data_IF_626895702641
#
_entry.id   IF_626895702641
#
_cell.length_a   1.000
_cell.length_b   1.000
_cell.length_c   1.000
_cell.angle_alpha   90.00
_cell.angle_beta   90.00
_cell.angle_gamma   90.00
#
_symmetry.space_group_name_H-M   'P 1'
#
loop_
_entity.id
_entity.type
_entity.pdbx_description
1 polymer ?
#
# COMPACT_ATOMS: atom_id res chain seq x y z
N UNK A 1 -3.27 -17.37 -9.52
CA UNK A 1 -2.89 -18.23 -10.48
C UNK A 1 -2.30 -17.63 -11.64
N UNK A 2 -0.89 -17.57 -12.45
CA UNK A 2 -0.26 -17.05 -13.40
C UNK A 2 -1.50 -17.89 -14.75
N UNK A 3 -1.95 -19.14 -14.54
CA UNK A 3 -2.65 -19.63 -15.69
C UNK A 3 -3.58 -19.90 -15.54
N UNK A 4 -4.56 -19.11 -14.64
CA UNK A 4 -6.09 -18.60 -14.63
C UNK A 4 -6.20 -17.19 -14.01
N UNK A 5 -6.10 -16.42 -14.73
CA UNK A 5 -6.58 -15.07 -14.43
C UNK A 5 -8.22 -15.17 -14.04
N UNK A 6 -7.86 -15.50 -12.81
CA UNK A 6 -9.60 -15.54 -12.30
C UNK A 6 -10.29 -14.33 -11.69
N UNK A 7 -11.36 -13.84 -12.10
CA UNK A 7 -11.76 -12.71 -11.47
C UNK A 7 -12.41 -13.20 -10.31
N UNK A 8 -13.00 -12.09 -9.44
CA UNK A 8 -13.30 -12.27 -8.63
C UNK A 8 -14.48 -13.20 -8.41
N UNK A 9 -14.47 -14.29 -7.28
CA UNK A 9 -16.00 -15.07 -7.57
C UNK A 9 -17.48 -14.21 -7.94
N UNK A 10 -17.44 -13.28 -6.45
CA UNK A 10 -18.65 -12.26 -6.50
C UNK A 10 -17.85 -10.70 -6.33
N UNK A 11 -18.02 -10.07 -7.15
CA UNK A 11 -17.54 -8.60 -7.42
C UNK A 11 -18.07 -8.04 -6.07
N UNK A 12 -19.49 -8.23 -6.23
CA UNK A 12 -20.15 -7.20 -4.91
C UNK A 12 -19.75 -7.71 -3.37
N UNK A 13 -19.52 -8.75 -3.35
CA UNK A 13 -18.87 -8.95 -1.66
C UNK A 13 -17.30 -8.63 -2.30
N UNK A 14 -16.79 -8.91 -2.94
CA UNK A 14 -14.98 -7.78 -3.21
C UNK A 14 -15.33 -6.27 -2.76
N UNK A 15 -16.24 -5.84 -3.14
CA UNK A 15 -16.39 -4.19 -3.42
C UNK A 15 -16.94 -4.05 -2.06
N UNK A 16 -17.73 -4.82 -1.50
CA UNK A 16 -18.82 -4.83 0.23
C UNK A 16 -17.23 -5.22 1.28
N UNK A 17 -16.34 -6.02 1.06
CA UNK A 17 -14.93 -6.34 2.04
C UNK A 17 -14.47 -5.20 1.44
N UNK A 18 -14.03 -5.04 0.61
CA UNK A 18 -13.13 -3.39 0.80
C UNK A 18 -13.56 -2.45 1.40
N UNK A 19 -15.07 -2.21 1.44
CA UNK A 19 -15.33 -0.69 1.86
C UNK A 19 -15.27 -1.26 3.32
N UNK A 20 -15.76 -2.53 3.99
CA UNK A 20 -15.54 -2.72 5.50
C UNK A 20 -14.09 -3.22 5.98
N UNK A 21 -12.73 -3.20 4.64
CA UNK A 21 -11.63 -3.00 5.18
C UNK A 21 -11.22 -1.47 5.34
N UNK A 22 -11.72 -0.58 4.49
CA UNK A 22 -11.60 1.09 4.64
C UNK A 22 -12.06 1.54 5.92
N UNK A 23 -13.27 1.69 6.31
CA UNK A 23 -13.64 1.58 7.35
C UNK A 23 -12.67 1.17 8.68
N UNK A 24 -12.46 -0.37 8.27
CA UNK A 24 -11.37 -0.98 9.45
C UNK A 24 -9.92 -0.31 9.45
N UNK A 25 -9.56 0.36 8.33
CA UNK A 25 -7.90 1.11 8.15
C UNK A 25 -8.45 2.32 9.18
N UNK A 26 -9.38 3.37 9.16
CA UNK A 26 -9.54 4.05 10.19
C UNK A 26 -8.98 4.11 11.51
N UNK A 27 -9.98 2.69 11.82
CA UNK A 27 -9.17 1.95 13.10
C UNK A 27 -7.80 2.03 13.05
N UNK A 28 -7.09 1.05 12.59
CA UNK A 28 -5.52 0.45 12.06
C UNK A 28 -5.07 2.05 12.16
N UNK A 29 -4.92 3.47 11.60
CA UNK A 29 -4.21 4.12 11.43
C UNK A 29 -4.88 5.27 12.14
N UNK A 30 -5.78 5.52 12.45
CA UNK A 30 -6.31 6.79 13.65
C UNK A 30 -6.03 6.08 15.14
N UNK A 31 -6.33 4.90 14.85
CA UNK A 31 -6.76 4.07 16.30
C UNK A 31 -5.51 3.89 17.19
N UNK A 32 -3.87 3.90 16.04
CA UNK A 32 -2.33 3.79 16.30
C UNK A 32 -2.04 5.10 17.00
N UNK A 33 -3.03 6.10 17.32
CA UNK A 33 -2.70 7.53 18.12
C UNK A 33 -3.42 6.85 19.82
N UNK A 34 -3.90 5.60 19.73
CA UNK A 34 -4.38 5.55 21.00
C UNK A 34 -4.94 6.41 21.94
N UNK A 35 -5.12 7.81 21.46
CA UNK A 35 -6.09 8.65 22.15
C UNK A 35 -7.22 9.46 21.06
N UNK A 36 -8.44 9.74 21.91
CA UNK A 36 -9.53 10.53 20.45
C UNK A 36 -8.83 11.82 20.59
N UNK A 37 -7.74 11.99 19.83
CA UNK A 37 -7.28 13.74 19.73
C UNK A 37 -7.14 14.11 18.50
N UNK A 38 -6.45 14.89 18.29
CA UNK A 38 -6.19 15.50 16.59
C UNK A 38 -5.10 15.06 15.89
N UNK A 39 -4.64 14.66 16.23
CA UNK A 39 -3.44 13.50 15.81
C UNK A 39 -4.29 11.97 15.03
N UNK A 40 -5.28 11.73 16.05
CA UNK A 40 -5.96 10.48 15.29
C UNK A 40 -7.07 11.51 14.25
N UNK A 41 -7.67 12.23 14.43
CA UNK A 41 -8.32 12.91 13.65
C UNK A 41 -7.55 13.25 12.44
N UNK A 42 -6.80 13.60 12.41
CA UNK A 42 -5.59 13.88 11.47
C UNK A 42 -5.07 12.89 10.48
N UNK A 43 -4.79 11.46 11.38
CA UNK A 43 -4.73 10.10 10.80
C UNK A 43 -5.50 9.85 9.92
N UNK A 44 -7.08 9.87 10.48
CA UNK A 44 -8.11 9.56 9.77
C UNK A 44 -8.56 10.20 8.37
N UNK A 45 -8.30 11.71 8.53
CA UNK A 45 -8.52 12.36 7.39
C UNK A 45 -7.21 12.04 6.23
N UNK A 46 -6.00 11.89 6.81
CA UNK A 46 -5.12 11.25 5.79
C UNK A 46 -5.19 10.00 4.91
N UNK A 47 -5.59 9.21 5.60
CA UNK A 47 -6.00 8.00 5.20
C UNK A 47 -7.25 7.85 4.36
N UNK A 48 -8.26 8.79 4.64
CA UNK A 48 -9.29 8.71 3.53
C UNK A 48 -8.80 9.46 2.65
N UNK A 49 -8.62 10.54 2.23
CA UNK A 49 -7.62 11.19 1.16
C UNK A 49 -7.28 10.19 0.55
N UNK A 50 -6.21 9.62 0.94
CA UNK A 50 -5.15 8.99 0.20
C UNK A 50 -5.70 7.27 -0.57
N UNK A 51 -6.54 6.89 0.01
CA UNK A 51 -7.88 5.99 -0.42
C UNK A 51 -8.43 6.34 -1.39
N UNK A 52 -9.50 7.68 -1.47
CA UNK A 52 -9.99 8.12 -2.72
C UNK A 52 -9.26 8.10 -3.64
N UNK A 53 -8.04 9.18 -3.95
CA UNK A 53 -6.51 9.42 -4.22
C UNK A 53 -6.37 7.92 -5.24
N UNK A 54 -6.25 7.23 -4.14
CA UNK A 54 -5.60 6.04 -5.17
C UNK A 54 -6.87 5.19 -5.49
N UNK A 55 -7.94 4.84 -5.14
CA UNK A 55 -8.62 4.84 -6.68
C UNK A 55 -9.26 5.44 -7.39
N UNK A 56 -8.71 6.41 -7.73
CA UNK A 56 -9.03 7.46 -8.87
C UNK A 56 -7.92 7.68 -10.06
N UNK A 57 -6.83 7.55 -9.02
CA UNK A 57 -5.34 7.17 -10.04
C UNK A 57 -5.36 5.60 -10.79
N UNK A 58 -5.73 5.13 -9.83
CA UNK A 58 -5.90 3.52 -10.56
C UNK A 58 -6.64 3.21 -11.70
N UNK A 59 -7.95 3.94 -11.30
CA UNK A 59 -8.82 4.22 -12.31
C UNK A 59 -8.56 4.69 -14.02
N UNK A 60 -8.15 6.20 -13.52
CA UNK A 60 -7.60 6.30 -14.46
C UNK A 60 -6.16 6.00 -15.33
N UNK A 61 -5.64 5.56 -14.67
CA UNK A 61 -4.67 4.24 -15.56
C UNK A 61 -5.65 3.73 -16.06
N UNK A 62 -6.04 2.39 -15.57
CA UNK A 62 -7.26 1.83 -16.04
C UNK A 62 -7.93 2.42 -17.71
N UNK A 63 -8.60 3.63 -17.80
CA UNK A 63 -9.30 4.13 -18.60
C UNK A 63 -8.39 4.54 -19.66
N UNK A 64 -7.10 5.20 -19.56
CA UNK A 64 -6.28 5.58 -20.11
C UNK A 64 -5.35 4.55 -21.18
N UNK A 65 -4.87 3.27 -20.21
CA UNK A 65 -4.73 2.17 -20.81
C UNK A 65 -5.51 1.11 -21.76
N UNK A 66 -7.10 1.13 -21.25
CA UNK A 66 -8.06 0.43 -21.79
C UNK A 66 -9.03 0.65 -22.10
N UNK A 67 -9.50 1.73 -22.28
CA UNK A 67 -10.71 2.71 -22.76
C UNK A 67 -11.55 2.42 -21.77
N UNK A 68 -11.70 2.03 -20.88
CA UNK A 68 -12.61 1.65 -19.42
C UNK A 68 -11.96 1.43 -18.24
N UNK A 69 -12.85 1.99 -17.24
CA UNK A 69 -12.59 1.49 -15.72
C UNK A 69 -12.74 -0.13 -15.62
N UNK A 70 -12.39 -0.64 -14.25
CA UNK A 70 -13.05 -1.50 -13.72
C UNK A 70 -13.06 -1.49 -12.46
N UNK A 71 -14.15 -1.50 -11.94
CA UNK A 71 -14.81 -2.10 -10.42
C UNK A 71 -13.98 -2.44 -9.51
N UNK A 72 -12.69 -3.99 -10.10
CA UNK A 72 -12.09 -4.22 -9.32
C UNK A 72 -10.93 -3.53 -9.54
N UNK A 73 -10.21 -2.45 -10.27
CA UNK A 73 -9.11 -1.52 -10.13
C UNK A 73 -9.56 -1.09 -9.48
N UNK A 74 -10.93 0.17 -9.60
CA UNK A 74 -10.80 1.10 -8.22
C UNK A 74 -10.58 0.70 -6.57
N UNK A 75 -10.91 -0.80 -6.91
CA UNK A 75 -11.35 -1.07 -5.28
C UNK A 75 -9.95 -1.26 -5.14
N UNK A 76 -9.08 -1.81 -5.62
CA UNK A 76 -7.55 -2.59 -5.86
C UNK A 76 -6.74 -1.00 -5.42
N UNK A 77 -7.34 -0.09 -6.48
CA UNK A 77 -6.17 1.45 -6.03
C UNK A 77 -6.36 1.98 -4.63
N UNK A 78 -7.95 1.80 -4.03
CA UNK A 78 -8.51 2.16 -3.01
C UNK A 78 -7.80 1.36 -1.95
N UNK A 79 -7.17 0.38 -2.19
CA UNK A 79 -6.83 -0.71 -0.80
C UNK A 79 -4.87 0.08 -1.45
N UNK A 80 -4.48 0.35 -2.14
CA UNK A 80 -3.31 0.67 -2.43
C UNK A 80 -3.12 1.68 -1.65
N UNK A 81 -4.01 2.72 -1.76
CA UNK A 81 -4.19 3.89 -1.37
C UNK A 81 -3.76 4.25 0.48
N UNK A 82 -4.56 3.04 1.01
CA UNK A 82 -4.54 2.90 2.27
C UNK A 82 -3.30 2.34 2.76
N UNK A 83 -2.62 0.91 2.19
CA UNK A 83 -1.38 0.57 2.54
C UNK A 83 -0.53 1.43 2.12
N UNK A 84 -0.45 2.60 1.16
CA UNK A 84 0.83 3.34 0.87
C UNK A 84 0.97 4.56 2.11
N UNK A 85 -0.76 5.21 2.81
CA UNK A 85 -0.46 5.78 3.68
C UNK A 85 0.23 5.52 4.73
N UNK A 86 -0.35 4.06 4.97
CA UNK A 86 -0.17 3.70 6.59
C UNK A 86 1.06 3.99 7.17
N UNK A 87 2.17 3.89 6.67
CA UNK A 87 3.07 4.46 7.89
C UNK A 87 3.66 6.20 7.62
N UNK A 88 2.87 6.79 6.88
CA UNK A 88 2.94 8.07 6.60
C UNK A 88 1.58 9.09 7.79
N UNK A 89 0.67 8.05 7.83
CA UNK A 89 -0.57 8.40 8.53
C UNK A 89 -0.54 9.62 9.53
N UNK A 90 0.41 9.22 10.33
CA UNK A 90 0.73 9.93 12.06
C UNK A 90 1.25 11.29 11.64
N UNK A 91 2.40 11.31 10.32
CA UNK A 91 3.28 12.57 10.17
C UNK A 91 3.24 13.56 9.25
N UNK A 92 1.77 13.10 8.26
CA UNK A 92 2.00 13.77 6.79
C UNK A 92 0.80 14.45 6.93
N UNK A 93 0.66 15.93 6.24
CA UNK A 93 -0.37 16.75 6.41
C UNK A 93 -1.68 16.24 4.89
N UNK A 94 -2.44 16.68 4.89
CA UNK A 94 -3.59 16.25 3.92
C UNK A 94 -3.09 16.56 2.16
N UNK A 95 -2.25 17.67 1.96
CA UNK A 95 -1.73 17.85 0.57
C UNK A 95 -0.61 16.61 0.48
N UNK A 96 -0.28 16.35 1.44
CA UNK A 96 0.74 15.02 1.27
C UNK A 96 0.46 13.61 0.83
N UNK A 97 -0.79 13.59 1.52
CA UNK A 97 -1.85 12.19 1.28
C UNK A 97 -2.22 12.20 0.26
N UNK A 98 -2.89 13.41 0.00
CA UNK A 98 -3.36 13.26 -1.68
C UNK A 98 -2.04 12.73 -2.81
N UNK A 99 -0.96 13.16 -2.64
CA UNK A 99 0.09 12.97 -3.38
C UNK A 99 0.70 11.72 -2.91
N UNK A 100 0.37 11.02 -2.06
CA UNK A 100 0.53 9.80 -1.43
C UNK A 100 -0.19 8.19 -2.18
N UNK A 101 -1.06 9.15 -2.27
CA UNK A 101 -2.51 8.30 -2.51
C UNK A 101 -2.37 8.30 -3.71
N UNK A 102 -2.26 9.90 -4.66
CA UNK A 102 -2.29 9.30 -6.40
C UNK A 102 -0.89 8.44 -7.17
N UNK A 103 0.10 8.81 -5.73
CA UNK A 103 1.64 8.27 -6.49
C UNK A 103 1.52 6.74 -5.81
N UNK A 104 0.33 6.08 -5.40
CA UNK A 104 0.13 4.98 -4.84
C UNK A 104 -0.59 4.23 -6.02
N UNK A 105 -1.53 4.64 -6.53
CA UNK A 105 -2.69 4.27 -7.78
C UNK A 105 -1.67 4.07 -9.10
N UNK A 106 -0.99 4.96 -9.31
CA UNK A 106 -0.04 4.79 -10.35
C UNK A 106 1.03 3.43 -9.81
N UNK A 107 1.94 3.95 -9.21
CA UNK A 107 3.35 3.23 -8.96
C UNK A 107 2.53 1.64 -8.63
N UNK A 108 1.45 1.34 -8.13
CA UNK A 108 1.32 -0.20 -7.59
C UNK A 108 0.22 0.02 -8.48
N UNK A 109 -0.37 0.44 -9.51
CA UNK A 109 -0.95 -0.55 -11.08
C UNK A 109 0.12 -0.92 -11.96
N UNK A 110 1.44 0.23 -11.69
CA UNK A 110 2.61 -0.31 -12.93
C UNK A 110 3.58 -1.77 -12.57
N UNK A 111 3.20 -1.82 -11.15
CA UNK A 111 3.94 -2.69 -10.67
C UNK A 111 3.05 -4.18 -10.77
N UNK A 112 1.92 -4.07 -10.53
CA UNK A 112 0.78 -5.21 -10.57
C UNK A 112 0.67 -5.62 -12.37
N UNK A 113 1.51 -5.16 -13.11
CA UNK A 113 1.49 -5.41 -14.37
C UNK A 113 3.10 -5.89 -14.52
N UNK A 114 4.15 -5.42 -14.27
CA UNK A 114 5.11 -5.67 -14.13
C UNK A 114 5.45 -6.92 -13.82
N UNK A 115 4.96 -7.38 -12.34
CA UNK A 115 4.60 -8.47 -11.70
C UNK A 115 4.20 -9.67 -12.48
N UNK A 116 3.07 -9.56 -13.00
CA UNK A 116 2.45 -10.73 -13.49
C UNK A 116 2.74 -10.61 -14.91
N UNK A 117 3.13 -9.54 -15.87
CA UNK A 117 3.23 -9.61 -17.47
C UNK A 117 4.45 -9.86 -17.29
N UNK A 118 5.41 -9.48 -16.88
CA UNK A 118 7.14 -9.56 -17.14
C UNK A 118 7.84 -10.65 -16.34
N UNK A 119 7.31 -10.68 -15.16
CA UNK A 119 8.47 -11.46 -14.27
C UNK A 119 7.62 -12.68 -13.85
N UNK A 120 6.26 -12.86 -14.37
CA UNK A 120 5.25 -14.28 -14.52
C UNK A 120 4.74 -14.71 -12.66
N UNK A 121 5.14 -13.51 -12.01
CA UNK A 121 5.10 -14.13 -10.54
C UNK A 121 3.45 -14.50 -10.24
N UNK A 122 3.08 -15.35 -9.53
CA UNK A 122 1.94 -15.78 -9.01
C UNK A 122 1.70 -15.17 -7.93
N UNK A 123 1.40 -14.21 -8.19
CA UNK A 123 0.21 -13.32 -7.00
C UNK A 123 -1.46 -12.99 -7.31
N UNK A 124 -2.19 -13.94 -7.57
CA UNK A 124 -3.73 -13.70 -7.85
C UNK A 124 -4.08 -12.17 -7.07
N UNK A 125 -4.12 -11.52 -5.70
CA UNK A 125 -4.47 -11.14 -5.00
C UNK A 125 -3.66 -9.67 -5.27
N UNK A 126 -2.86 -9.64 -5.81
CA UNK A 126 -2.12 -8.32 -6.01
C UNK A 126 -1.48 -8.02 -4.46
N UNK A 127 -1.09 -9.09 -4.11
CA UNK A 127 -0.72 -8.50 -2.49
C UNK A 127 0.86 -7.55 -2.54
N UNK A 128 1.89 -8.52 -3.06
CA UNK A 128 3.16 -7.74 -3.44
C UNK A 128 2.91 -6.33 -3.76
N UNK A 129 2.44 -6.08 -4.83
CA UNK A 129 2.43 -4.83 -5.66
C UNK A 129 1.39 -3.59 -4.74
N UNK A 130 0.74 -4.35 -4.30
CA UNK A 130 -0.16 -3.09 -3.48
C UNK A 130 0.53 -3.29 -2.07
N UNK A 131 0.71 -3.92 -1.25
CA UNK A 131 1.28 -4.03 -0.06
C UNK A 131 2.72 -3.79 0.17
N UNK A 132 3.29 -4.97 -1.04
CA UNK A 132 4.80 -4.74 -0.06
C UNK A 132 5.50 -3.20 -1.25
N UNK A 133 5.53 -3.02 -2.61
CA UNK A 133 5.46 -1.83 -3.42
C UNK A 133 4.82 -0.56 -2.67
N UNK A 134 3.23 -0.89 -2.65
CA UNK A 134 2.87 0.57 -1.92
C UNK A 134 3.69 1.27 -0.48
N UNK A 135 3.50 0.04 0.30
CA UNK A 135 4.50 0.33 2.01
C UNK A 135 5.89 0.47 2.08
N UNK A 136 6.69 0.31 1.13
CA UNK A 136 7.81 0.70 0.27
C UNK A 136 8.17 2.28 0.17
N UNK A 137 7.22 2.27 -1.26
CA UNK A 137 6.55 4.04 -1.87
C UNK A 137 6.13 5.16 -0.48
N UNK A 138 5.05 4.33 0.56
CA UNK A 138 4.87 4.78 1.72
C UNK A 138 5.82 5.38 2.74
N UNK A 139 6.63 4.25 2.79
CA UNK A 139 7.92 4.94 4.11
C UNK A 139 8.84 5.93 3.37
N UNK A 140 9.19 5.66 1.98
CA UNK A 140 9.94 6.87 1.20
C UNK A 140 9.13 8.16 1.67
N UNK A 141 7.97 8.01 0.96
CA UNK A 141 7.24 9.35 1.20
C UNK A 141 6.51 10.34 2.54
N UNK A 142 6.79 9.12 3.42
CA UNK A 142 6.63 9.71 4.75
C UNK A 142 8.11 10.26 5.05
N UNK A 143 9.54 9.84 5.22
CA UNK A 143 10.63 10.38 5.19
C UNK A 143 10.23 11.57 4.19
N UNK A 144 9.39 12.78 3.28
CA UNK A 144 9.57 13.14 2.50
C UNK A 144 8.36 14.30 2.92
N UNK A 145 7.37 13.67 3.26
CA UNK A 145 6.15 15.06 3.70
C UNK A 145 5.97 14.50 5.25
N UNK A 146 6.57 14.51 6.24
CA UNK A 146 6.89 14.16 7.28
C UNK A 146 7.71 16.44 7.75
N UNK A 147 8.58 16.14 7.15
CA UNK A 147 8.94 17.63 7.16
C UNK A 147 8.24 19.02 7.36
N UNK A 148 8.52 19.97 8.21
CA UNK A 148 7.59 20.98 8.18
C UNK A 148 7.84 22.07 7.26
N UNK A 149 8.69 22.30 6.67
CA UNK A 149 9.40 23.05 5.78
C UNK A 149 8.91 23.03 4.27
N UNK A 150 7.60 22.33 4.09
CA UNK A 150 7.40 22.16 2.60
C UNK A 150 5.86 22.94 2.54
N UNK A 151 5.95 24.05 2.90
CA UNK A 151 4.62 24.72 3.03
C UNK A 151 3.18 24.08 2.72
N UNK A 152 2.22 24.01 2.08
CA UNK A 152 1.22 23.09 1.77
C UNK A 152 1.63 21.68 2.12
N UNK A 153 2.56 21.52 1.73
CA UNK A 153 2.24 20.06 2.20
C UNK A 153 3.29 19.52 3.54
N UNK A 154 3.65 20.37 4.23
CA UNK A 154 4.42 20.15 5.35
C UNK A 154 3.89 19.01 6.42
N UNK A 155 4.73 18.22 7.01
CA UNK A 155 3.99 17.47 7.96
C UNK A 155 4.15 17.97 9.57
N UNK A 156 4.28 16.65 10.23
CA UNK A 156 4.72 17.29 11.96
C UNK A 156 5.89 17.06 12.41
N UNK A 157 6.64 16.71 11.65
CA UNK A 157 8.06 16.79 11.72
C UNK A 157 9.06 15.94 11.67
N UNK A 158 10.10 15.83 11.71
CA UNK A 158 10.94 14.98 11.80
C UNK A 158 11.27 13.57 13.12
N UNK A 159 12.26 12.74 12.72
CA UNK A 159 12.07 11.92 13.78
C UNK A 159 13.09 12.89 14.83
N UNK A 160 12.80 12.31 16.23
CA UNK A 160 13.90 12.83 17.40
C UNK A 160 15.86 12.48 16.77
N UNK A 161 16.37 13.24 17.00
CA UNK A 161 17.34 13.70 16.43
C UNK A 161 18.08 13.47 15.16
N UNK A 162 17.14 13.51 13.95
CA UNK A 162 16.83 13.89 12.70
C UNK A 162 16.93 15.19 12.48
N UNK A 163 18.04 15.76 11.67
CA UNK A 163 18.07 16.78 10.61
C UNK A 163 17.69 16.88 9.51
N UNK A 164 16.41 17.49 8.85
CA UNK A 164 16.51 17.08 7.79
C UNK A 164 15.71 15.91 6.83
N UNK A 165 15.10 16.36 5.43
CA UNK A 165 14.75 15.40 4.60
C UNK A 165 15.34 13.71 4.44
N UNK A 166 16.75 13.88 3.85
CA UNK A 166 17.97 13.33 3.52
C UNK A 166 18.25 12.29 4.97
N UNK A 167 18.23 12.74 5.98
CA UNK A 167 18.10 12.19 7.79
C UNK A 167 17.54 11.61 7.79
N UNK A 168 16.37 11.57 7.48
CA UNK A 168 14.61 11.39 7.70
C UNK A 168 14.84 10.01 6.78
N UNK A 169 15.13 9.83 5.24
CA UNK A 169 15.01 9.30 3.95
C UNK A 169 15.90 8.38 4.53
N UNK A 170 17.35 8.55 4.94
CA UNK A 170 18.16 7.45 5.50
C UNK A 170 17.74 6.31 6.08
N UNK A 171 16.69 6.88 7.30
CA UNK A 171 16.21 5.94 8.13
C UNK A 171 15.21 5.11 7.68
N UNK A 172 14.40 5.10 6.84
CA UNK A 172 12.84 4.97 6.19
C UNK A 172 13.90 3.59 5.09
N UNK A 173 14.94 4.49 4.34
CA UNK A 173 15.93 3.23 3.20
C UNK A 173 16.36 1.88 4.44
N UNK A 174 17.29 2.25 5.52
CA UNK A 174 17.19 1.37 6.43
C UNK A 174 15.93 0.21 6.79
N UNK A 175 15.09 1.15 6.96
CA UNK A 175 13.86 0.29 7.99
C UNK A 175 13.27 -0.48 6.41
N UNK A 176 13.31 -0.29 5.26
CA UNK A 176 13.17 -0.96 4.23
C UNK A 176 13.31 -2.26 4.19
N UNK A 177 15.09 -1.84 4.18
CA UNK A 177 16.28 -3.01 3.68
C UNK A 177 16.12 -4.11 5.04
N UNK A 178 16.10 -3.24 6.02
CA UNK A 178 16.43 -4.72 7.28
C UNK A 178 14.59 -5.87 7.48
N UNK A 179 13.65 -4.89 7.04
CA UNK A 179 12.25 -5.46 6.67
C UNK A 179 12.29 -6.29 5.84
N UNK A 180 13.23 -6.00 4.40
CA UNK A 180 12.72 -6.84 3.79
C UNK A 180 13.81 -8.03 3.41
N UNK A 181 14.64 -7.54 3.85
CA UNK A 181 15.62 -8.85 4.06
C UNK A 181 15.10 -9.99 5.33
N UNK A 182 14.97 -9.23 6.43
CA UNK A 182 14.11 -10.34 7.47
C UNK A 182 13.12 -11.21 6.96
N UNK A 183 11.88 -10.24 5.89
CA UNK A 183 10.87 -11.05 5.69
C UNK A 183 11.14 -11.92 4.53
N UNK A 184 12.16 -11.79 3.56
CA UNK A 184 12.58 -12.90 2.55
C UNK A 184 13.19 -13.95 2.76
N UNK A 185 14.19 -14.18 4.01
CA UNK A 185 14.93 -14.79 4.65
C UNK A 185 13.85 -15.95 5.58
N UNK A 186 13.24 -14.99 6.54
CA UNK A 186 12.14 -15.94 7.64
C UNK A 186 10.86 -16.30 6.58
N UNK A 187 10.43 -15.74 5.98
CA UNK A 187 8.96 -16.57 4.81
C UNK A 187 10.20 -17.49 4.00
N UNK A 188 11.06 -17.44 3.20
CA UNK A 188 11.38 -18.66 3.30
C UNK A 188 12.06 -19.87 3.61
N UNK A 189 12.55 -19.61 5.03
CA UNK A 189 12.71 -20.59 5.92
C UNK A 189 11.23 -21.16 6.28
N UNK A 190 10.16 -20.56 6.54
CA UNK A 190 8.98 -21.32 6.81
C UNK A 190 8.14 -21.75 5.95
N UNK A 191 8.39 -21.33 4.31
CA UNK A 191 7.81 -22.33 3.19
C UNK A 191 8.39 -23.68 3.40
N UNK A 192 10.02 -23.67 3.30
CA UNK A 192 10.81 -25.27 3.39
C UNK A 192 10.38 -25.67 4.76
N UNK A 193 9.83 -24.96 5.85
CA UNK A 193 9.90 -26.44 6.80
C UNK A 193 8.24 -26.58 6.34
N UNK A 194 6.88 -25.65 5.86
CA UNK A 194 5.89 -26.00 5.40
C UNK A 194 5.73 -27.11 4.20
N UNK A 195 6.26 -27.01 3.81
CA UNK A 195 6.46 -27.92 2.29
C UNK A 195 7.32 -29.25 2.67
N UNK A 196 8.00 -29.96 3.89
CA UNK A 196 8.03 -30.75 4.47
C UNK A 196 6.70 -31.61 5.26
N UNK A 197 6.02 -30.33 5.55
CA UNK A 197 4.33 -31.26 6.20
C UNK A 197 3.24 -31.48 5.22
N UNK A 198 3.65 -30.23 4.26
CA UNK A 198 2.27 -30.19 3.30
C UNK A 198 2.53 -29.74 2.14
N UNK A 199 2.26 -30.37 0.90
CA UNK A 199 2.72 -29.88 -0.46
C UNK A 199 1.99 -28.51 -0.31
N UNK A 200 3.02 -27.52 -0.74
CA UNK A 200 2.64 -25.82 -1.05
C UNK A 200 1.63 -25.73 -2.52
N UNK A 201 2.08 -26.54 -3.09
CA UNK A 201 1.09 -27.00 -4.84
C UNK A 201 0.36 -27.87 -4.85
N UNK A 202 -0.62 -27.64 -5.26
CA UNK A 202 -1.80 -28.46 -5.91
C UNK A 202 -0.93 -29.63 -7.24
N UNK A 203 -1.12 -30.49 -7.73
CA UNK A 203 -0.84 -30.90 -8.88
C UNK A 203 -1.55 -30.24 -9.73
N UNK A 204 -0.81 -30.06 -11.17
CA UNK A 204 -1.71 -29.53 -12.31
C UNK A 204 -3.14 -30.39 -12.58
N UNK A 205 -3.31 -32.07 -12.15
CA UNK A 205 -4.59 -33.09 -12.71
C UNK A 205 -5.92 -32.31 -11.74
N UNK A 206 -5.21 -32.17 -10.95
CA UNK A 206 -6.49 -31.67 -9.40
C UNK A 206 -7.29 -30.55 -9.43
#
# INVERSE_FOLDING_TARGET
DVYTRQPPHNLTMTVTGAGMLWVGWFGFNAGSAVAADNSAAMAMLVTHLSAACGSLAWMTMEWLRHGKPSVLGIVTGMVAGLGTITPASGSVGPAGAVVIGLSAGVVCYFATITLKNRLGVDDSLDVFPVHGVGGMLGLIMAGIFCSPSLGLFSGNGFSDGVEGIAGQLGIQLTGIGATFAYTAVVTWILLRVVNVMVSLRVDQED
#
